data_IF_776411769389
#
_entry.id   IF_776411769389
#
_cell.length_a   1.000
_cell.length_b   1.000
_cell.length_c   1.000
_cell.angle_alpha   90.00
_cell.angle_beta   90.00
_cell.angle_gamma   90.00
#
_symmetry.space_group_name_H-M   'P 1'
#
loop_
_entity.id
_entity.type
_entity.pdbx_description
1 polymer ?
#
# COMPACT_ATOMS: atom_id res chain seq x y z
N UNK A 1 -72.37 -48.84 3.53
CA UNK A 1 -71.30 -47.55 3.22
C UNK A 1 -70.99 -47.10 4.48
N UNK A 2 -69.43 -47.40 4.60
CA UNK A 2 -68.60 -47.39 5.64
C UNK A 2 -67.56 -46.54 5.00
N UNK A 3 -67.66 -44.99 5.48
CA UNK A 3 -66.67 -44.07 5.20
C UNK A 3 -65.47 -44.09 6.21
N UNK A 4 -64.72 -44.60 5.90
CA UNK A 4 -63.74 -44.48 6.83
C UNK A 4 -63.21 -43.32 6.65
N UNK A 5 -63.11 -42.19 7.29
CA UNK A 5 -62.35 -41.13 8.00
C UNK A 5 -60.88 -41.80 8.34
N UNK A 6 -59.97 -41.31 6.98
CA UNK A 6 -58.70 -41.72 7.29
C UNK A 6 -58.24 -40.11 8.14
N UNK A 7 -57.61 -39.72 9.29
CA UNK A 7 -57.29 -38.80 10.11
C UNK A 7 -55.73 -38.60 9.53
N UNK A 8 -55.43 -37.16 8.96
CA UNK A 8 -54.29 -37.19 8.68
C UNK A 8 -53.71 -36.26 9.88
N UNK A 9 -53.01 -36.41 10.69
CA UNK A 9 -51.51 -35.34 11.70
C UNK A 9 -50.68 -35.26 10.97
N UNK A 10 -51.14 -33.85 11.09
CA UNK A 10 -49.53 -33.10 10.81
C UNK A 10 -48.92 -32.48 11.78
N UNK A 11 -47.77 -32.89 11.83
CA UNK A 11 -46.63 -32.33 13.13
C UNK A 11 -46.54 -31.05 12.64
N UNK A 12 -46.64 -30.42 13.14
CA UNK A 12 -45.90 -28.59 12.94
C UNK A 12 -45.16 -28.18 13.73
N UNK A 13 -43.84 -27.87 13.23
CA UNK A 13 -42.72 -27.38 13.79
C UNK A 13 -42.44 -25.79 13.93
N UNK A 14 -42.89 -24.63 14.61
CA UNK A 14 -42.92 -23.54 14.35
C UNK A 14 -41.49 -23.67 15.13
N UNK A 15 -40.78 -22.61 14.29
CA UNK A 15 -39.09 -22.21 15.01
C UNK A 15 -39.24 -20.71 14.71
N UNK A 16 -39.06 -20.12 15.74
CA UNK A 16 -39.03 -18.86 15.80
C UNK A 16 -37.30 -18.39 15.40
N UNK A 17 -37.60 -17.70 13.93
CA UNK A 17 -35.94 -17.19 13.45
C UNK A 17 -35.90 -16.07 13.24
N UNK A 18 -36.76 -14.64 13.78
CA UNK A 18 -36.90 -13.73 13.75
C UNK A 18 -35.02 -12.94 14.63
N UNK A 19 -34.60 -13.33 15.79
CA UNK A 19 -33.33 -13.28 16.24
C UNK A 19 -32.15 -13.77 14.82
N UNK A 20 -32.05 -14.95 14.67
CA UNK A 20 -31.44 -15.88 13.58
C UNK A 20 -31.37 -14.35 12.29
N UNK A 21 -32.48 -13.79 11.78
CA UNK A 21 -32.65 -13.03 10.80
C UNK A 21 -32.04 -12.21 10.92
N UNK A 22 -32.03 -11.28 11.79
CA UNK A 22 -32.04 -9.86 12.38
C UNK A 22 -30.58 -10.18 12.68
N UNK A 23 -29.82 -10.86 13.29
CA UNK A 23 -28.09 -11.32 13.47
C UNK A 23 -27.63 -11.21 11.76
N UNK A 24 -28.23 -12.27 11.01
CA UNK A 24 -27.57 -12.73 9.36
C UNK A 24 -28.05 -11.19 9.18
N UNK A 25 -28.61 -10.46 9.32
CA UNK A 25 -29.01 -9.30 8.15
C UNK A 25 -27.97 -7.85 8.64
N UNK A 26 -27.54 -8.07 10.18
CA UNK A 26 -26.80 -7.30 10.75
C UNK A 26 -25.15 -7.58 10.29
N UNK A 27 -24.55 -8.62 9.81
CA UNK A 27 -23.57 -9.21 9.21
C UNK A 27 -23.71 -8.94 8.05
N UNK A 28 -24.67 -9.32 7.30
CA UNK A 28 -23.97 -9.18 5.67
C UNK A 28 -24.69 -7.45 5.56
N UNK A 29 -25.25 -6.28 6.42
CA UNK A 29 -24.55 -4.92 6.26
C UNK A 29 -23.33 -4.65 6.36
N UNK A 30 -22.88 -5.05 8.06
CA UNK A 30 -21.50 -5.23 8.13
C UNK A 30 -20.50 -5.09 7.20
N UNK A 31 -20.69 -6.87 6.62
CA UNK A 31 -19.61 -6.64 5.37
C UNK A 31 -20.05 -6.51 4.10
N UNK A 32 -21.19 -5.89 3.51
CA UNK A 32 -21.18 -5.21 2.74
C UNK A 32 -20.17 -3.50 3.10
N UNK A 33 -20.22 -2.83 3.82
CA UNK A 33 -19.92 -2.20 4.05
C UNK A 33 -18.52 -1.67 4.52
N UNK A 34 -17.80 -2.58 4.80
CA UNK A 34 -17.02 -2.81 4.76
C UNK A 34 -16.19 -3.28 3.52
N UNK A 35 -16.95 -4.15 3.04
CA UNK A 35 -16.73 -3.88 1.35
C UNK A 35 -16.64 -2.78 0.31
N UNK A 36 -17.40 -2.47 0.42
CA UNK A 36 -17.74 -0.71 0.46
C UNK A 36 -16.33 0.07 0.39
N UNK A 37 -15.87 -0.32 1.93
CA UNK A 37 -15.12 0.90 1.89
C UNK A 37 -13.94 0.59 1.94
N UNK A 38 -13.39 -1.12 1.39
CA UNK A 38 -12.50 -1.75 0.38
C UNK A 38 -12.16 -1.16 -0.66
N UNK A 39 -13.32 -1.38 -1.61
CA UNK A 39 -13.17 -1.04 -2.94
C UNK A 39 -13.22 0.63 -3.09
N UNK A 40 -13.81 1.31 -2.38
CA UNK A 40 -13.52 2.53 -2.56
C UNK A 40 -12.46 3.34 -1.83
N UNK A 41 -11.82 3.27 -1.09
CA UNK A 41 -10.17 3.35 -0.88
C UNK A 41 -9.16 3.90 -2.09
N UNK A 42 -8.89 4.98 -1.94
CA UNK A 42 -7.99 5.64 -3.36
C UNK A 42 -6.30 4.69 -2.56
N UNK A 43 -6.07 3.30 -2.27
CA UNK A 43 -4.73 3.11 -1.94
C UNK A 43 -4.95 1.83 -2.42
N UNK A 44 -4.11 1.50 -3.36
CA UNK A 44 -3.91 -0.22 -3.34
C UNK A 44 -3.77 -0.92 -1.97
N UNK A 45 -4.67 -1.77 -2.05
CA UNK A 45 -4.70 -2.90 -0.68
C UNK A 45 -4.86 -4.27 -0.82
N UNK A 46 -3.06 -4.86 -0.81
CA UNK A 46 -3.00 -6.24 -0.81
C UNK A 46 -2.83 -6.90 -0.18
N UNK A 47 -3.55 -8.36 -0.54
CA UNK A 47 -3.10 -9.51 0.74
C UNK A 47 -1.91 -10.65 0.17
N UNK A 48 -1.01 -11.11 0.66
CA UNK A 48 -0.25 -12.07 -0.05
C UNK A 48 0.13 -13.05 1.04
N UNK A 49 0.65 -14.51 1.03
CA UNK A 49 1.20 -14.86 2.18
C UNK A 49 2.65 -14.60 2.57
N UNK A 50 2.91 -15.11 3.76
CA UNK A 50 4.28 -15.14 3.87
C UNK A 50 5.33 -15.57 3.00
N UNK A 51 5.34 -16.19 1.94
CA UNK A 51 5.56 -16.43 0.66
C UNK A 51 6.06 -15.20 -0.22
N UNK A 52 5.02 -14.60 0.02
CA UNK A 52 5.04 -13.14 -1.01
C UNK A 52 3.92 -13.66 -2.42
N UNK A 53 3.20 -14.85 -2.16
CA UNK A 53 2.18 -15.07 -3.09
C UNK A 53 0.80 -14.12 -2.88
N UNK A 54 0.24 -13.77 -3.95
CA UNK A 54 -1.07 -13.10 -3.91
C UNK A 54 -2.31 -13.97 -3.79
N UNK A 55 -2.66 -13.30 -2.45
CA UNK A 55 -4.26 -13.56 -1.79
C UNK A 55 -5.26 -13.20 -2.58
N UNK A 56 -5.42 -11.45 -2.11
CA UNK A 56 -6.71 -10.95 -2.15
C UNK A 56 -5.71 -9.06 -2.86
N UNK A 57 -6.80 -8.46 -3.07
CA UNK A 57 -6.70 -7.00 -3.63
C UNK A 57 -7.97 -6.50 -3.61
N UNK A 58 -8.07 -4.99 -3.25
CA UNK A 58 -8.90 -4.03 -3.54
C UNK A 58 -8.70 -3.58 -5.60
N UNK A 59 -10.05 -3.55 -5.67
CA UNK A 59 -10.29 -2.88 -7.17
C UNK A 59 -9.09 -1.97 -7.80
N UNK A 60 -8.77 -1.04 -6.67
CA UNK A 60 -7.88 0.35 -6.96
C UNK A 60 -6.67 -0.31 -7.53
N UNK A 61 -6.12 -1.24 -6.83
CA UNK A 61 -4.56 -2.29 -6.79
C UNK A 61 -4.48 -2.39 -8.27
N UNK A 62 -5.79 -2.99 -9.30
CA UNK A 62 -5.46 -3.48 -10.50
C UNK A 62 -5.21 -1.77 -11.40
N UNK A 63 -5.97 -1.28 -11.17
CA UNK A 63 -5.64 0.03 -11.36
C UNK A 63 -4.07 0.75 -11.36
N UNK A 64 -3.81 0.51 -9.90
CA UNK A 64 -2.90 1.27 -10.23
C UNK A 64 -0.98 0.35 -10.71
N UNK A 65 -1.83 -0.86 -11.15
CA UNK A 65 -0.78 -1.65 -11.76
C UNK A 65 -0.81 -1.86 -13.04
N UNK A 66 -1.97 -1.79 -13.21
CA UNK A 66 -2.69 -1.72 -14.78
C UNK A 66 -2.94 -3.33 -15.22
N UNK A 67 -3.45 -4.24 -14.43
CA UNK A 67 -3.06 -5.51 -14.49
C UNK A 67 -4.87 -5.77 -14.42
N UNK A 68 -5.21 -6.56 -15.05
CA UNK A 68 -6.33 -7.48 -14.01
C UNK A 68 -5.83 -8.37 -12.92
N UNK A 69 -6.80 -8.95 -12.54
CA UNK A 69 -6.63 -9.82 -11.26
C UNK A 69 -6.25 -11.18 -12.18
N UNK A 70 -6.64 -11.62 -12.91
CA UNK A 70 -6.63 -12.44 -14.05
C UNK A 70 -5.28 -12.25 -14.56
N UNK A 71 -4.98 -11.51 -15.32
CA UNK A 71 -3.52 -11.41 -15.83
C UNK A 71 -2.30 -11.11 -15.00
N UNK A 72 -2.65 -10.64 -13.81
CA UNK A 72 -1.69 -10.05 -12.40
C UNK A 72 -0.85 -11.69 -12.41
N UNK A 73 -2.21 -12.99 -11.81
CA UNK A 73 -2.02 -14.34 -11.83
C UNK A 73 -1.45 -14.62 -12.26
N UNK A 74 -1.62 -14.92 -13.91
CA UNK A 74 -1.35 -15.30 -15.20
C UNK A 74 0.12 -15.56 -15.69
N UNK A 75 0.41 -13.93 -15.65
CA UNK A 75 1.44 -13.17 -16.28
C UNK A 75 2.48 -13.04 -15.45
N UNK A 76 2.36 -12.62 -14.08
CA UNK A 76 3.39 -12.46 -13.10
C UNK A 76 3.81 -13.51 -12.17
N UNK A 77 2.76 -14.53 -12.18
CA UNK A 77 2.77 -15.89 -11.16
C UNK A 77 2.22 -15.13 -10.08
N UNK A 78 1.29 -14.25 -9.98
CA UNK A 78 0.96 -13.53 -8.76
C UNK A 78 1.90 -12.74 -7.44
N UNK A 79 3.43 -12.44 -8.18
CA UNK A 79 3.91 -12.42 -7.70
C UNK A 79 4.43 -10.67 -7.44
N UNK A 80 4.21 -10.42 -6.29
CA UNK A 80 4.88 -8.49 -6.21
C UNK A 80 6.23 -8.47 -6.79
N UNK A 81 6.92 -9.36 -6.40
CA UNK A 81 8.46 -9.26 -7.15
C UNK A 81 8.88 -8.40 -8.69
N UNK A 82 7.41 -9.61 -9.26
CA UNK A 82 7.64 -9.84 -10.79
C UNK A 82 7.18 -8.19 -11.38
N UNK A 83 6.76 -6.99 -10.92
CA UNK A 83 6.29 -6.20 -11.17
C UNK A 83 7.30 -4.90 -10.20
N UNK A 84 8.31 -4.82 -9.52
CA UNK A 84 8.97 -4.13 -8.96
C UNK A 84 10.17 -4.24 -9.91
N UNK A 85 10.41 -2.67 -9.96
CA UNK A 85 11.63 -2.07 -11.03
C UNK A 85 13.25 -3.12 -10.40
N UNK A 86 13.47 -3.40 -11.36
CA UNK A 86 15.04 -4.73 -10.95
C UNK A 86 16.11 -3.67 -9.97
N UNK A 87 16.12 -2.82 -10.16
CA UNK A 87 17.00 -2.03 -9.28
C UNK A 87 16.73 -1.25 -7.65
N UNK A 88 15.26 -2.20 -7.43
CA UNK A 88 14.56 -1.97 -6.12
C UNK A 88 14.14 -3.21 -5.64
N UNK A 89 14.22 -4.28 -6.70
CA UNK A 89 13.82 -5.78 -5.93
C UNK A 89 14.58 -6.13 -4.76
N UNK A 90 16.03 -5.68 -4.86
CA UNK A 90 17.34 -5.89 -3.28
C UNK A 90 16.23 -5.45 -1.94
N UNK A 91 16.04 -4.12 -2.11
CA UNK A 91 15.52 -3.34 -1.25
C UNK A 91 13.87 -3.90 -0.80
N UNK A 92 13.58 -4.25 -1.61
CA UNK A 92 12.28 -4.76 -1.56
C UNK A 92 12.00 -6.12 -0.31
N UNK A 93 13.11 -6.74 -1.23
CA UNK A 93 12.95 -8.08 -0.05
C UNK A 93 13.50 -8.09 0.92
N UNK A 94 14.86 -7.10 1.15
CA UNK A 94 14.84 -6.93 2.74
C UNK A 94 13.70 -6.48 3.13
N UNK A 95 13.08 -5.22 2.82
CA UNK A 95 12.11 -5.10 3.87
C UNK A 95 10.80 -6.09 3.98
N UNK A 96 10.58 -6.93 3.46
CA UNK A 96 10.03 -7.92 3.38
C UNK A 96 10.41 -9.08 4.20
N UNK A 97 11.98 -9.30 3.92
CA UNK A 97 12.47 -10.36 5.18
C UNK A 97 12.32 -9.92 6.61
N UNK A 98 12.68 -8.76 6.97
CA UNK A 98 13.09 -8.10 8.39
C UNK A 98 11.39 -7.93 8.61
N UNK A 99 10.47 -7.68 8.06
CA UNK A 99 8.95 -7.35 8.25
C UNK A 99 8.35 -9.14 8.62
N UNK A 100 9.38 -9.92 8.59
CA UNK A 100 8.78 -11.52 8.51
C UNK A 100 9.57 -11.63 9.65
N UNK A 101 10.60 -11.20 9.57
CA UNK A 101 11.31 -11.85 11.07
C UNK A 101 11.26 -11.05 12.19
N UNK A 102 11.11 -9.65 12.37
CA UNK A 102 10.81 -8.75 13.81
C UNK A 102 9.43 -8.76 14.22
N UNK A 103 8.31 -8.61 12.90
CA UNK A 103 6.96 -8.64 12.63
C UNK A 103 6.74 -7.25 13.11
N UNK A 104 7.42 -6.44 12.67
CA UNK A 104 7.40 -5.04 13.22
C UNK A 104 6.63 -4.75 11.61
N UNK A 105 5.90 -3.61 11.42
CA UNK A 105 5.10 -2.84 9.91
C UNK A 105 6.53 -1.97 9.51
N UNK A 106 6.51 -2.06 8.15
CA UNK A 106 7.29 -1.62 7.62
C UNK A 106 7.00 -0.64 6.35
N UNK A 107 7.61 0.61 6.30
CA UNK A 107 7.34 1.46 5.29
C UNK A 107 8.49 1.92 4.38
N UNK A 108 8.57 2.08 2.90
CA UNK A 108 9.06 2.32 1.97
C UNK A 108 8.85 2.74 0.61
N UNK A 109 9.87 3.22 0.28
CA UNK A 109 9.20 3.60 -1.64
C UNK A 109 10.31 2.69 -2.14
N UNK A 110 9.53 2.72 -3.38
CA UNK A 110 10.00 1.40 -4.46
C UNK A 110 9.35 1.83 -5.98
N UNK A 111 9.85 1.43 -7.00
CA UNK A 111 9.40 1.46 -8.36
C UNK A 111 8.22 0.61 -8.49
N UNK A 112 7.72 0.09 -9.28
CA UNK A 112 7.00 -0.81 -9.74
C UNK A 112 6.96 -0.28 -11.60
N UNK A 113 7.03 -1.65 -12.38
CA UNK A 113 6.41 -1.18 -13.63
C UNK A 113 4.96 -1.87 -13.96
N UNK A 114 4.05 -0.83 -14.42
CA UNK A 114 3.00 -1.48 -14.95
C UNK A 114 2.88 -2.55 -16.34
N UNK A 115 1.79 -2.73 -16.52
CA UNK A 115 1.83 -4.17 -17.36
C UNK A 115 1.47 -3.27 -18.76
N UNK A 116 1.38 -2.04 -18.65
CA UNK A 116 1.78 -0.88 -20.47
C UNK A 116 3.45 -0.39 -20.46
N UNK A 117 4.11 -0.77 -19.13
CA UNK A 117 5.64 -0.48 -18.87
C UNK A 117 6.21 1.00 -18.43
N UNK A 118 4.55 1.41 -18.21
CA UNK A 118 4.73 2.70 -17.22
C UNK A 118 5.71 2.58 -16.08
N UNK A 119 6.82 3.35 -15.62
CA UNK A 119 7.42 3.28 -14.12
C UNK A 119 6.47 3.96 -13.42
N UNK A 120 5.86 3.93 -12.17
CA UNK A 120 5.28 4.19 -11.15
C UNK A 120 5.81 4.13 -9.79
N UNK A 121 6.50 5.65 -9.16
CA UNK A 121 6.63 5.61 -7.69
C UNK A 121 5.71 5.10 -6.35
N UNK A 122 5.79 4.12 -5.92
CA UNK A 122 4.77 3.48 -4.92
C UNK A 122 5.64 4.12 -3.55
N UNK A 123 4.81 4.63 -2.53
CA UNK A 123 5.42 4.38 -1.31
C UNK A 123 4.43 3.17 -0.97
N UNK A 124 5.00 2.21 -0.33
CA UNK A 124 4.60 1.00 0.40
C UNK A 124 4.81 0.47 1.88
N UNK A 125 3.32 0.26 2.73
CA UNK A 125 3.19 0.39 3.82
C UNK A 125 2.81 -1.21 4.54
N UNK A 126 3.63 -2.03 4.88
CA UNK A 126 3.56 -3.35 5.13
C UNK A 126 3.60 -3.97 6.55
N UNK A 127 2.25 -5.24 7.14
CA UNK A 127 2.38 -5.66 8.05
C UNK A 127 1.98 -6.50 7.78
N UNK A 128 2.15 -7.25 9.24
CA UNK A 128 1.48 -9.09 9.57
C UNK A 128 0.12 -9.32 10.06
N UNK A 129 -0.51 -9.49 9.91
CA UNK A 129 -2.37 -9.92 10.40
C UNK A 129 -2.71 -11.05 9.72
N UNK A 130 -3.08 -11.38 10.97
CA UNK A 130 -4.00 -12.80 10.61
C UNK A 130 -5.39 -12.43 9.88
N UNK A 131 -5.71 -13.28 8.92
CA UNK A 131 -6.88 -13.67 8.21
C UNK A 131 -8.02 -14.31 9.33
N UNK A 132 -9.01 -14.66 8.59
CA UNK A 132 -10.18 -14.92 9.17
C UNK A 132 -9.92 -16.20 9.73
N UNK A 133 -9.11 -17.35 9.11
CA UNK A 133 -8.44 -18.51 9.84
C UNK A 133 -7.27 -18.48 10.55
N UNK A 134 -7.34 -17.33 11.44
CA UNK A 134 -6.44 -16.97 12.03
C UNK A 134 -5.01 -17.60 11.21
N UNK A 135 -4.88 -17.55 10.41
CA UNK A 135 -3.65 -17.75 9.61
C UNK A 135 -2.63 -16.28 8.82
N UNK A 136 -1.19 -16.11 9.55
CA UNK A 136 -0.98 -14.88 9.17
C UNK A 136 -0.35 -14.95 7.94
N UNK A 137 -0.55 -13.57 7.44
CA UNK A 137 -0.42 -12.52 6.19
C UNK A 137 -0.11 -11.41 6.20
N UNK A 138 1.23 -11.36 5.03
CA UNK A 138 1.22 -9.96 4.58
C UNK A 138 0.23 -8.84 4.10
N UNK A 139 -0.46 -8.10 5.03
CA UNK A 139 -1.50 -6.86 4.43
C UNK A 139 -0.26 -5.82 4.46
N UNK A 140 -0.66 -5.38 2.85
CA UNK A 140 0.56 -4.13 2.20
C UNK A 140 -0.68 -3.27 1.57
N UNK A 141 -0.58 -1.62 1.34
CA UNK A 141 -1.09 -0.67 1.25
C UNK A 141 -0.37 -0.05 0.62
N UNK A 142 -0.08 0.12 -0.85
CA UNK A 142 0.36 1.33 -1.64
C UNK A 142 -0.24 2.39 -2.42
N UNK A 143 0.39 3.96 -2.04
CA UNK A 143 0.18 4.60 -2.85
C UNK A 143 0.76 5.35 -3.53
N UNK A 144 0.42 5.63 -4.97
CA UNK A 144 0.78 6.28 -5.86
C UNK A 144 1.47 7.42 -5.48
N UNK A 145 2.67 7.50 -5.67
CA UNK A 145 3.46 9.11 -5.21
C UNK A 145 4.45 9.56 -6.49
N UNK A 146 4.03 9.22 -7.51
CA UNK A 146 4.90 9.69 -8.61
C UNK A 146 4.86 10.76 -9.10
N UNK A 147 3.47 11.42 -8.84
CA UNK A 147 3.79 12.78 -9.21
C UNK A 147 4.18 13.87 -7.93
N UNK A 148 4.22 13.50 -6.80
CA UNK A 148 4.85 14.08 -5.51
C UNK A 148 6.32 13.98 -6.13
N UNK A 149 6.59 12.93 -6.46
CA UNK A 149 8.11 12.68 -6.48
C UNK A 149 8.88 13.58 -7.70
N UNK A 150 7.95 13.75 -8.91
CA UNK A 150 8.17 14.39 -9.97
C UNK A 150 8.01 15.94 -9.35
N UNK A 151 7.14 16.62 -8.80
CA UNK A 151 7.28 17.98 -8.17
C UNK A 151 8.73 17.76 -7.28
N UNK A 152 8.67 17.16 -6.26
CA UNK A 152 9.94 17.82 -5.54
C UNK A 152 11.35 17.48 -6.35
N UNK A 153 11.53 16.75 -7.48
CA UNK A 153 12.80 16.36 -8.47
C UNK A 153 12.44 17.64 -9.12
N UNK A 154 11.37 18.28 -9.97
CA UNK A 154 11.43 19.77 -10.42
C UNK A 154 11.72 20.82 -9.55
N UNK A 155 11.27 21.22 -8.19
CA UNK A 155 11.63 21.76 -7.20
C UNK A 155 12.98 21.61 -7.46
N UNK A 156 13.60 20.59 -6.67
CA UNK A 156 14.99 20.31 -6.46
C UNK A 156 16.14 20.83 -8.28
N UNK A 157 15.50 20.30 -8.88
CA UNK A 157 16.15 20.89 -10.12
C UNK A 157 16.28 22.23 -10.34
N UNK A 158 14.66 23.17 -10.09
CA UNK A 158 14.84 24.46 -10.45
C UNK A 158 15.74 24.96 -9.65
N UNK A 159 15.71 24.75 -8.20
CA UNK A 159 16.30 25.50 -7.32
C UNK A 159 17.71 25.18 -7.44
N UNK A 160 18.47 24.03 -8.05
CA UNK A 160 19.88 24.00 -8.17
C UNK A 160 20.20 24.58 -10.03
N UNK A 161 19.51 25.12 -10.67
CA UNK A 161 19.56 25.66 -11.56
C UNK A 161 19.71 27.21 -11.79
N UNK A 162 19.29 27.66 -10.33
CA UNK A 162 19.46 29.06 -10.27
C UNK A 162 20.65 29.78 -10.13
N UNK A 163 21.10 30.78 -11.24
CA UNK A 163 22.67 31.17 -11.30
C UNK A 163 22.74 32.22 -10.25
N UNK A 164 23.50 31.55 -9.08
CA UNK A 164 24.05 32.04 -7.84
C UNK A 164 24.04 30.93 -6.72
N UNK A 165 24.44 31.55 -5.51
CA UNK A 165 24.73 30.55 -4.60
C UNK A 165 22.74 31.09 -3.43
N UNK A 166 22.06 29.95 -3.65
CA UNK A 166 20.62 29.97 -2.73
C UNK A 166 20.86 29.42 -1.42
N UNK A 167 20.53 29.96 -0.35
CA UNK A 167 20.72 29.39 1.13
C UNK A 167 19.78 29.61 1.79
N UNK A 168 19.04 28.81 2.63
CA UNK A 168 17.97 28.96 3.55
C UNK A 168 18.48 28.94 4.99
N UNK A 169 18.29 29.78 6.07
CA UNK A 169 19.23 29.75 7.43
C UNK A 169 18.68 30.22 8.45
N UNK A 170 18.49 29.45 9.22
CA UNK A 170 17.81 29.45 10.47
C UNK A 170 18.58 30.11 11.03
N UNK A 171 18.02 31.96 11.68
CA UNK A 171 18.93 33.01 12.48
C UNK A 171 18.42 32.41 13.93
N UNK A 172 19.17 31.95 14.61
CA UNK A 172 19.56 31.95 16.17
C UNK A 172 20.46 32.58 17.04
N UNK A 173 20.92 31.98 17.85
CA UNK A 173 22.39 32.24 18.49
C UNK A 173 23.51 31.86 17.66
N UNK A 174 23.07 31.09 16.61
CA UNK A 174 24.41 30.88 16.09
C UNK A 174 23.42 30.89 13.98
N UNK A 175 23.62 31.26 13.27
CA UNK A 175 23.48 30.50 11.72
C UNK A 175 23.28 29.15 11.35
N UNK A 176 22.22 28.69 11.21
CA UNK A 176 22.08 26.79 10.38
C UNK A 176 21.97 26.74 9.59
N UNK A 177 22.46 26.78 8.71
CA UNK A 177 22.24 26.14 7.33
C UNK A 177 20.78 25.43 7.12
N UNK A 178 19.77 25.63 6.70
CA UNK A 178 19.15 24.43 6.96
C UNK A 178 18.70 24.09 4.88
N UNK A 179 18.88 24.56 3.89
CA UNK A 179 18.90 24.23 2.74
C UNK A 179 19.92 25.12 2.30
N UNK A 180 20.42 24.65 1.04
CA UNK A 180 21.09 25.27 -0.09
C UNK A 180 21.28 24.86 -1.19
N UNK A 181 21.76 25.28 -2.63
CA UNK A 181 21.62 24.76 -3.97
C UNK A 181 23.15 24.46 -4.30
N UNK A 182 23.86 23.57 -4.81
CA UNK A 182 24.75 23.44 -5.44
C UNK A 182 25.57 24.57 -5.81
N UNK A 183 25.45 25.62 -6.74
CA UNK A 183 25.93 26.96 -6.17
C UNK A 183 26.50 27.68 -5.25
N UNK A 184 25.61 27.60 -4.07
CA UNK A 184 25.73 28.23 -2.89
C UNK A 184 27.23 27.51 -2.59
N UNK A 185 27.30 25.94 -2.37
CA UNK A 185 28.63 25.39 -2.18
C UNK A 185 29.88 25.60 -2.78
N UNK A 186 29.55 25.37 -4.04
CA UNK A 186 30.44 25.72 -5.31
C UNK A 186 31.54 27.26 -4.78
N UNK A 187 30.30 28.11 -4.77
CA UNK A 187 31.08 29.89 -3.93
C UNK A 187 31.59 29.22 -2.80
N UNK A 188 31.60 28.71 -2.16
CA UNK A 188 32.04 28.18 -0.48
C UNK A 188 33.46 27.19 -0.94
N UNK A 189 33.61 26.94 -2.13
CA UNK A 189 34.83 26.07 -2.86
C UNK A 189 34.71 24.70 -1.81
N UNK A 190 33.35 24.37 -1.40
CA UNK A 190 33.17 22.74 -0.61
C UNK A 190 32.05 22.25 -1.38
N UNK A 191 31.64 20.55 -1.28
CA UNK A 191 30.59 20.37 -1.38
C UNK A 191 29.42 20.00 -0.38
N UNK A 192 27.91 19.71 -0.95
CA UNK A 192 27.11 19.35 0.01
C UNK A 192 27.59 18.42 0.87
N UNK A 193 28.41 17.86 0.59
CA UNK A 193 28.96 15.98 1.52
C UNK A 193 29.60 16.72 2.26
N UNK A 194 30.61 17.19 2.40
CA UNK A 194 31.25 17.86 3.46
C UNK A 194 31.30 18.97 3.85
N UNK A 195 30.20 19.35 3.93
CA UNK A 195 29.78 20.45 5.05
C UNK A 195 28.70 19.90 5.84
N UNK A 196 29.42 20.37 7.35
CA UNK A 196 28.82 19.89 8.35
C UNK A 196 28.03 20.61 9.24
N UNK A 197 27.16 21.64 8.74
CA UNK A 197 26.01 22.06 9.20
C UNK A 197 26.17 23.83 10.14
N UNK A 198 27.51 24.29 10.19
CA UNK A 198 27.39 25.68 11.12
C UNK A 198 28.10 26.57 10.44
N UNK A 199 27.56 27.29 9.96
CA UNK A 199 28.11 28.57 9.26
C UNK A 199 28.82 29.46 10.56
N UNK A 200 30.09 29.50 10.52
CA UNK A 200 30.99 30.60 11.92
C UNK A 200 31.11 32.03 11.06
#
# INVERSE_FOLDING_TARGET
SDSRRQAFRFNSVIVDITERRHTNDTIRRQKAFFQSLYDTTLCALVQYDLNGTFLNANAFTFDVIGYTEEQFRTETGGSLISIVHPCDVDTVREHIERLIADRRPTVYNCRIIRRDGAVRWVCASANIINNMDGVPVIQAAYSDVTELQRVERERDSTYDSIPGGVAKVLIGTQLSLLEANDNFFQMLGTDRTAYKGTLS
#
